data_IF_789454125348
#
_entry.id   IF_789454125348
#
_cell.length_a   1.000
_cell.length_b   1.000
_cell.length_c   1.000
_cell.angle_alpha   90.00
_cell.angle_beta   90.00
_cell.angle_gamma   90.00
#
_symmetry.space_group_name_H-M   'P 1'
#
loop_
_entity.id
_entity.type
_entity.pdbx_description
1 polymer ?
#
# COMPACT_ATOMS: atom_id res chain seq x y z
N UNK A 1 25.94 -0.30 6.55
CA UNK A 1 25.67 -1.51 6.05
C UNK A 1 26.53 -2.57 5.89
N UNK A 2 26.29 -3.14 7.14
CA UNK A 2 26.74 -4.24 7.03
C UNK A 2 26.86 -5.74 6.04
N UNK A 3 27.42 -5.54 4.96
CA UNK A 3 28.28 -6.52 4.15
C UNK A 3 28.33 -8.05 4.61
N UNK A 4 27.48 -8.14 5.51
CA UNK A 4 27.79 -9.75 6.09
C UNK A 4 26.47 -10.05 6.71
N UNK A 5 25.91 -11.32 6.29
CA UNK A 5 24.95 -11.96 6.79
C UNK A 5 25.10 -12.46 8.50
N UNK A 6 24.12 -11.59 9.25
CA UNK A 6 24.83 -11.90 10.90
C UNK A 6 23.93 -13.21 11.39
N UNK A 7 23.35 -14.26 10.66
CA UNK A 7 23.08 -15.78 10.55
C UNK A 7 24.60 -16.33 10.47
N UNK A 8 24.62 -16.30 9.22
CA UNK A 8 25.51 -17.33 8.38
C UNK A 8 26.96 -16.62 8.42
N UNK A 9 27.03 -15.52 8.65
CA UNK A 9 28.42 -14.37 8.18
C UNK A 9 29.09 -14.65 6.92
N UNK A 10 28.66 -15.51 5.83
CA UNK A 10 28.44 -15.14 4.47
C UNK A 10 28.24 -13.37 4.00
N UNK A 11 29.22 -12.96 3.07
CA UNK A 11 28.97 -12.00 2.57
C UNK A 11 27.82 -11.95 1.86
N UNK A 12 26.70 -10.60 2.09
CA UNK A 12 25.79 -10.53 1.10
C UNK A 12 26.02 -10.19 -0.44
N UNK A 13 25.39 -11.04 -1.11
CA UNK A 13 25.38 -10.66 -2.73
C UNK A 13 24.17 -9.28 -2.53
N UNK A 14 24.86 -8.15 -3.61
CA UNK A 14 24.27 -6.76 -4.00
C UNK A 14 22.49 -7.14 -4.80
N UNK A 15 22.42 -8.43 -4.88
CA UNK A 15 20.99 -8.67 -5.00
C UNK A 15 19.94 -7.94 -4.53
N UNK A 16 19.32 -6.92 -4.80
CA UNK A 16 18.37 -5.54 -4.82
C UNK A 16 17.31 -7.35 -4.76
N UNK A 17 16.28 -7.46 -3.74
CA UNK A 17 15.00 -7.36 -4.09
C UNK A 17 14.19 -6.61 -3.51
N UNK A 18 13.23 -6.30 -4.54
CA UNK A 18 11.84 -5.35 -3.53
C UNK A 18 10.75 -6.44 -2.96
N UNK A 19 11.10 -6.73 -1.69
CA UNK A 19 10.02 -6.79 -0.89
C UNK A 19 8.82 -6.08 -0.48
N UNK A 20 7.42 -6.80 -0.25
CA UNK A 20 6.59 -6.08 0.50
C UNK A 20 6.58 -6.32 2.12
N UNK A 21 6.67 -4.96 2.83
CA UNK A 21 6.59 -5.34 4.18
C UNK A 21 5.88 -6.20 4.86
N UNK A 22 4.78 -5.63 4.90
CA UNK A 22 3.53 -6.34 5.37
C UNK A 22 2.30 -7.12 4.28
N UNK A 23 2.11 -8.19 3.87
CA UNK A 23 1.50 -8.54 2.76
C UNK A 23 0.49 -7.33 2.52
N UNK A 24 -0.13 -7.01 1.46
CA UNK A 24 -1.12 -6.42 0.72
C UNK A 24 -0.94 -4.85 1.33
N UNK A 25 -0.19 -4.47 1.96
CA UNK A 25 0.45 -2.77 2.07
C UNK A 25 0.52 -2.28 1.20
N UNK A 26 1.02 -2.87 -0.23
CA UNK A 26 1.44 -1.98 -1.60
C UNK A 26 2.86 -1.35 -1.31
N UNK A 27 3.85 -1.20 -0.04
CA UNK A 27 4.75 -1.06 0.15
C UNK A 27 5.56 -1.98 0.20
N UNK A 28 6.64 -1.73 -0.38
CA UNK A 28 7.76 -2.57 -0.66
C UNK A 28 9.36 -1.38 -0.40
N UNK A 29 10.13 -2.57 0.44
CA UNK A 29 11.53 -2.50 0.49
C UNK A 29 12.40 -2.86 0.16
N UNK A 30 13.70 -2.66 -0.14
CA UNK A 30 15.18 -3.62 -0.74
C UNK A 30 15.41 -4.39 0.07
N UNK A 31 15.67 -5.22 -0.30
CA UNK A 31 16.06 -6.45 0.70
C UNK A 31 17.16 -7.26 0.05
N UNK A 32 18.59 -7.09 0.89
CA UNK A 32 19.06 -7.92 0.46
C UNK A 32 19.57 -9.26 0.76
N UNK A 33 19.48 -10.59 -0.14
CA UNK A 33 18.89 -11.56 0.36
C UNK A 33 20.01 -12.39 0.40
N UNK A 34 20.68 -13.23 1.69
CA UNK A 34 21.71 -14.35 1.72
C UNK A 34 21.67 -15.41 0.95
N UNK A 35 22.50 -15.49 0.11
CA UNK A 35 22.03 -17.03 -0.94
C UNK A 35 22.42 -18.01 -0.33
N UNK A 36 22.91 -17.99 0.99
CA UNK A 36 23.30 -19.71 1.19
C UNK A 36 22.63 -20.01 2.52
N UNK A 37 21.08 -18.35 3.30
CA UNK A 37 20.20 -19.12 4.46
C UNK A 37 19.34 -18.67 4.12
N UNK A 38 18.83 -17.39 2.74
CA UNK A 38 17.83 -17.51 2.05
C UNK A 38 16.91 -15.68 2.99
N UNK A 39 17.72 -15.49 3.83
CA UNK A 39 17.63 -14.76 4.77
C UNK A 39 17.72 -13.35 4.44
N UNK A 40 16.50 -12.07 4.15
CA UNK A 40 16.56 -11.10 3.69
C UNK A 40 16.66 -9.99 5.11
N UNK A 41 17.93 -9.37 4.21
CA UNK A 41 18.80 -8.06 5.06
C UNK A 41 18.20 -6.98 4.37
N UNK A 42 17.01 -6.15 5.35
CA UNK A 42 16.49 -4.78 4.99
C UNK A 42 16.71 -3.76 5.78
N UNK A 43 17.47 -2.62 4.60
CA UNK A 43 17.95 -1.54 5.32
C UNK A 43 16.89 -1.08 6.70
N UNK A 44 17.48 -0.69 7.79
CA UNK A 44 16.42 -0.64 9.60
C UNK A 44 15.98 1.49 8.99
N UNK A 45 16.47 1.93 8.15
CA UNK A 45 16.25 3.35 8.00
C UNK A 45 14.89 3.36 6.76
N UNK A 46 14.95 2.33 5.83
CA UNK A 46 14.33 2.09 4.72
C UNK A 46 13.06 1.33 4.99
N UNK A 47 13.41 0.52 6.42
CA UNK A 47 12.42 -0.11 6.75
C UNK A 47 11.35 1.08 7.95
N UNK A 48 12.25 2.03 8.95
CA UNK A 48 11.19 2.86 9.61
C UNK A 48 10.73 3.57 8.21
N UNK A 49 11.22 4.23 7.37
CA UNK A 49 10.56 5.43 6.30
C UNK A 49 9.27 4.55 5.80
N UNK A 50 9.71 3.15 5.26
CA UNK A 50 8.07 2.15 4.56
C UNK A 50 7.05 1.93 5.73
N UNK A 51 8.13 1.85 7.24
CA UNK A 51 6.57 1.69 8.25
C UNK A 51 5.87 2.91 8.59
N UNK A 52 6.53 3.92 8.27
CA UNK A 52 6.41 5.17 8.76
C UNK A 52 5.00 5.33 7.63
N UNK A 53 5.39 5.42 6.27
CA UNK A 53 5.00 5.31 5.30
C UNK A 53 3.55 5.01 5.28
N UNK A 54 3.72 3.72 5.77
CA UNK A 54 2.57 2.82 5.96
C UNK A 54 2.03 3.54 7.69
N UNK A 55 2.26 3.86 8.23
CA UNK A 55 1.63 4.64 9.08
C UNK A 55 0.85 5.62 9.08
N UNK A 56 1.85 6.53 7.69
CA UNK A 56 1.09 7.49 6.97
C UNK A 56 0.30 7.31 6.31
N UNK A 57 -0.08 6.35 5.64
CA UNK A 57 -0.90 5.75 4.18
C UNK A 57 -2.06 6.72 4.04
N UNK A 58 -2.07 7.74 3.87
CA UNK A 58 -3.54 8.55 3.66
C UNK A 58 -3.92 8.46 2.34
N UNK A 59 -3.48 7.27 1.19
CA UNK A 59 -4.05 6.98 -0.15
C UNK A 59 -3.85 5.45 -0.86
N UNK A 60 -4.05 4.15 -0.20
CA UNK A 60 -3.20 3.24 -0.92
C UNK A 60 -4.37 3.32 -2.22
N UNK A 61 -3.59 3.31 -3.65
CA UNK A 61 -4.74 3.07 -4.74
C UNK A 61 -5.06 1.68 -4.81
N UNK A 62 -6.36 1.56 -4.82
CA UNK A 62 -7.21 0.63 -4.30
C UNK A 62 -7.93 -0.12 -5.87
N UNK A 63 -7.83 0.70 -6.92
CA UNK A 63 -8.30 0.40 -7.93
C UNK A 63 -8.22 1.92 -9.11
N UNK A 64 -7.80 1.72 -10.16
CA UNK A 64 -8.28 2.79 -11.07
C UNK A 64 -9.31 2.04 -12.20
N UNK A 65 -10.47 3.10 -11.88
CA UNK A 65 -11.96 3.00 -12.67
C UNK A 65 -12.02 3.83 -14.09
N UNK A 66 -12.50 3.55 -14.65
CA UNK A 66 -12.78 4.43 -15.66
C UNK A 66 -14.33 5.29 -15.03
N UNK A 67 -14.41 6.27 -14.95
CA UNK A 67 -15.39 7.20 -15.08
C UNK A 67 -16.93 7.13 -16.44
N UNK A 68 -17.69 6.52 -16.20
CA UNK A 68 -18.86 6.24 -17.51
C UNK A 68 -20.21 7.34 -16.89
N UNK A 69 -20.66 7.58 -18.34
CA UNK A 69 -22.10 7.98 -17.97
C UNK A 69 -23.28 7.86 -17.65
N UNK A 70 -23.82 7.87 -17.04
CA UNK A 70 -25.29 7.92 -16.30
C UNK A 70 -26.31 8.11 -16.73
N UNK A 71 -27.28 8.24 -17.52
CA UNK A 71 -28.40 9.09 -18.54
C UNK A 71 -27.74 10.89 -17.96
N UNK A 72 -28.47 11.48 -17.23
CA UNK A 72 -27.81 13.04 -16.88
C UNK A 72 -27.03 13.13 -16.01
N UNK A 73 -25.85 11.94 -15.13
CA UNK A 73 -24.84 11.84 -14.66
C UNK A 73 -23.36 11.49 -15.11
N UNK A 74 -22.29 11.76 -13.99
CA UNK A 74 -21.17 10.53 -14.42
C UNK A 74 -20.82 10.16 -12.91
N UNK A 75 -20.84 8.86 -13.13
CA UNK A 75 -20.89 7.61 -12.01
C UNK A 75 -19.30 7.13 -12.12
N UNK A 76 -18.53 6.48 -11.02
CA UNK A 76 -18.22 6.28 -10.93
C UNK A 76 -18.19 4.84 -9.89
N UNK A 77 -17.72 3.52 -10.57
CA UNK A 77 -18.13 2.36 -9.65
C UNK A 77 -17.10 2.40 -8.84
N UNK A 78 -17.78 1.60 -7.88
CA UNK A 78 -16.47 1.10 -6.42
C UNK A 78 -16.91 -0.63 -6.65
N UNK A 79 -15.67 -0.80 -6.79
CA UNK A 79 -15.05 -2.48 -6.53
C UNK A 79 -15.71 -3.09 -5.50
N UNK A 80 -16.39 -4.37 -5.03
CA UNK A 80 -16.38 -4.84 -3.85
C UNK A 80 -15.67 -4.65 -2.70
N UNK A 81 -14.02 -5.08 -3.03
CA UNK A 81 -12.66 -5.09 -2.10
C UNK A 81 -12.85 -3.49 -2.19
N UNK A 82 -13.42 -2.17 -2.15
CA UNK A 82 -13.29 -0.74 -1.78
C UNK A 82 -14.44 -0.85 -0.66
N UNK A 83 -15.65 -1.11 -1.37
CA UNK A 83 -16.80 -1.12 -0.49
C UNK A 83 -16.80 -2.09 0.16
N UNK A 84 -16.40 -3.22 0.75
CA UNK A 84 -16.05 -3.84 1.80
C UNK A 84 -15.02 -3.22 2.63
N UNK A 85 -13.76 -2.94 2.19
CA UNK A 85 -12.93 -2.23 3.16
C UNK A 85 -13.73 -0.29 3.88
N UNK A 86 -14.55 -0.21 2.99
CA UNK A 86 -14.84 1.40 3.07
C UNK A 86 -16.12 1.13 4.40
N UNK A 87 -16.64 -0.29 4.83
CA UNK A 87 -18.05 -0.91 5.12
C UNK A 87 -19.29 -0.28 4.61
N UNK A 88 -18.90 -0.24 3.39
CA UNK A 88 -20.65 0.77 2.57
C UNK A 88 -21.63 -0.13 2.51
N UNK A 89 -22.73 -0.37 2.65
CA UNK A 89 -23.91 -1.21 2.97
C UNK A 89 -25.10 -0.71 1.37
N UNK A 90 -25.71 -1.40 1.12
CA UNK A 90 -27.11 -1.02 0.08
C UNK A 90 -28.04 -0.18 1.38
N UNK A 91 -28.15 0.64 0.46
CA UNK A 91 -29.72 2.12 0.70
C UNK A 91 -28.49 2.44 2.52
N UNK A 92 -28.00 2.43 2.33
CA UNK A 92 -26.38 3.90 3.87
C UNK A 92 -26.61 5.05 2.63
N UNK A 93 -26.38 6.21 4.21
CA UNK A 93 -26.39 7.54 3.75
C UNK A 93 -24.90 7.77 3.95
N UNK A 94 -24.46 8.07 3.15
CA UNK A 94 -22.89 8.85 3.00
C UNK A 94 -22.59 10.03 2.60
N UNK A 95 -21.59 10.75 3.34
CA UNK A 95 -21.54 11.96 3.55
C UNK A 95 -20.30 12.11 2.42
N UNK A 96 -20.30 13.21 1.29
CA UNK A 96 -19.17 13.06 0.77
C UNK A 96 -19.21 14.54 0.32
N UNK A 97 -17.48 14.08 0.81
CA UNK A 97 -17.26 15.84 0.49
C UNK A 97 -15.66 16.33 -0.25
N UNK A 98 -15.77 17.38 -0.74
CA UNK A 98 -14.90 18.14 -1.68
C UNK A 98 -13.59 18.65 -0.95
N UNK A 99 -12.70 18.16 -0.87
CA UNK A 99 -11.40 19.18 0.16
C UNK A 99 -10.23 20.17 -1.20
N UNK A 100 -9.68 20.73 -0.27
CA UNK A 100 -9.10 21.73 -1.34
C UNK A 100 -8.00 21.59 -2.15
N UNK A 101 -7.66 19.84 -2.05
CA UNK A 101 -6.84 19.37 -3.62
C UNK A 101 -7.61 18.81 -4.24
N UNK A 102 -8.75 19.15 -4.64
CA UNK A 102 -10.04 18.28 -5.38
C UNK A 102 -10.03 16.40 -4.67
N UNK A 103 -9.53 16.61 -3.96
CA UNK A 103 -9.85 14.79 -3.22
C UNK A 103 -11.04 14.49 -2.83
N UNK A 104 -11.57 13.74 -3.28
CA UNK A 104 -12.90 13.25 -2.52
C UNK A 104 -12.87 12.17 -1.20
N UNK A 105 -13.62 12.77 -0.51
CA UNK A 105 -13.43 11.83 1.03
C UNK A 105 -15.17 11.19 1.30
N UNK A 106 -15.19 9.72 1.52
CA UNK A 106 -16.57 9.43 2.17
C UNK A 106 -16.46 9.16 3.30
N UNK A 107 -17.76 9.08 3.83
CA UNK A 107 -17.80 9.10 5.32
C UNK A 107 -18.94 8.08 5.68
N UNK A 108 -19.10 6.77 5.65
CA UNK A 108 -20.59 6.05 5.99
C UNK A 108 -21.10 7.30 7.46
N UNK A 109 -22.55 6.79 7.48
CA UNK A 109 -23.06 7.62 8.31
C UNK A 109 -23.99 6.66 9.66
#
# INVERSE_FOLDING_TARGET
>A
MEEYCPICKKELEMEEVLEEIDEGTGIYVRTQVCPVCGEGLTDEMEYIRARKELNEQKNILIAEQKIFKLENSLALHFPKSVTDLLELHEKELVKIYITGNKKIMIEPC
#
